data_IF_993210526973
#
_entry.id   IF_993210526973
#
_cell.length_a   1.000
_cell.length_b   1.000
_cell.length_c   1.000
_cell.angle_alpha   90.00
_cell.angle_beta   90.00
_cell.angle_gamma   90.00
#
_symmetry.space_group_name_H-M   'P 1'
#
loop_
_entity.id
_entity.type
_entity.pdbx_description
1 polymer ?
#
# COMPACT_ATOMS: atom_id res chain seq x y z
N UNK A 1 -5.70 -17.58 -5.02
CA UNK A 1 -6.40 -16.61 -6.26
C UNK A 1 -5.46 -16.38 -6.90
N UNK A 2 -4.77 -17.02 -7.97
CA UNK A 2 -3.94 -16.76 -8.76
C UNK A 2 -3.92 -14.99 -9.77
N UNK A 3 -2.82 -14.56 -9.60
CA UNK A 3 -2.97 -13.10 -10.59
C UNK A 3 -2.62 -13.58 -11.83
N UNK A 4 -2.24 -13.47 -13.01
CA UNK A 4 -2.24 -13.49 -14.67
C UNK A 4 -1.55 -12.55 -14.89
N UNK A 5 -0.97 -12.65 -15.71
CA UNK A 5 -0.41 -11.48 -16.91
C UNK A 5 -1.20 -10.58 -17.63
N UNK A 6 -1.10 -9.33 -17.59
CA UNK A 6 -1.79 -8.67 -17.94
C UNK A 6 -3.44 -8.61 -17.57
N UNK A 7 -3.69 -9.36 -16.62
CA UNK A 7 -4.92 -9.10 -15.53
C UNK A 7 -4.87 -7.79 -14.76
N UNK A 8 -5.43 -7.05 -14.53
CA UNK A 8 -5.89 -5.75 -14.06
C UNK A 8 -6.31 -6.12 -12.22
N UNK A 9 -5.73 -5.99 -11.16
CA UNK A 9 -5.97 -6.53 -9.95
C UNK A 9 -6.18 -5.24 -9.51
N UNK A 10 -6.99 -5.07 -8.09
CA UNK A 10 -6.50 -3.61 -7.49
C UNK A 10 -5.86 -4.10 -6.02
N UNK A 11 -5.15 -3.47 -5.73
CA UNK A 11 -4.05 -3.16 -4.54
C UNK A 11 -5.13 -2.37 -3.70
N UNK A 12 -4.36 -2.57 -2.43
CA UNK A 12 -5.09 -1.84 -1.27
C UNK A 12 -4.26 -2.01 -0.23
N UNK A 13 -4.28 -1.01 0.63
CA UNK A 13 -3.46 -0.22 1.81
C UNK A 13 -4.55 -0.11 3.03
N UNK A 14 -4.27 -0.16 4.56
CA UNK A 14 -4.94 0.67 5.16
C UNK A 14 -3.37 1.37 6.46
N UNK A 15 -3.69 2.86 6.14
CA UNK A 15 -2.57 2.93 7.44
C UNK A 15 -3.19 3.16 8.51
N UNK A 16 -2.26 2.53 9.26
CA UNK A 16 -2.55 2.79 10.85
C UNK A 16 -1.29 3.13 11.74
N UNK A 17 -1.19 4.26 12.70
CA UNK A 17 -0.14 4.74 13.85
C UNK A 17 -0.51 3.83 14.70
N UNK A 18 0.48 3.37 15.51
CA UNK A 18 0.50 3.39 16.83
C UNK A 18 0.27 4.33 17.80
N UNK A 19 -0.79 4.35 18.33
CA UNK A 19 -1.03 5.75 19.67
C UNK A 19 0.32 4.99 20.48
N UNK A 20 0.82 6.34 20.49
CA UNK A 20 2.20 7.01 21.20
C UNK A 20 2.00 7.69 22.39
N UNK A 21 0.83 7.93 22.64
CA UNK A 21 0.65 9.20 23.59
C UNK A 21 0.34 8.48 25.25
N UNK A 22 1.89 8.33 25.41
CA UNK A 22 2.00 8.10 26.76
C UNK A 22 1.83 6.74 27.05
N UNK A 23 3.03 6.15 27.48
CA UNK A 23 3.51 4.25 27.34
C UNK A 23 2.82 4.10 29.63
N UNK A 24 1.67 4.57 29.57
CA UNK A 24 1.45 4.36 31.04
C UNK A 24 0.04 3.48 30.76
N UNK A 25 -0.92 3.46 29.23
CA UNK A 25 -2.30 2.61 29.56
C UNK A 25 -2.05 2.15 28.19
N UNK A 26 -1.41 1.48 27.49
CA UNK A 26 -1.35 0.74 26.37
C UNK A 26 -2.13 -0.66 26.68
N UNK A 27 -3.44 -0.48 26.76
CA UNK A 27 -4.61 -1.66 26.69
C UNK A 27 -3.89 -2.25 25.18
N UNK A 28 -3.23 -3.46 25.25
CA UNK A 28 -2.69 -4.02 23.78
C UNK A 28 -3.71 -3.69 22.69
N UNK A 29 -2.77 -2.57 21.43
CA UNK A 29 -3.34 -2.80 19.95
C UNK A 29 -4.57 -1.89 19.36
N UNK A 30 -4.58 -0.75 20.26
CA UNK A 30 -5.47 0.30 19.85
C UNK A 30 -4.75 0.78 18.60
N UNK A 31 -5.42 0.49 17.51
CA UNK A 31 -4.02 0.94 15.77
C UNK A 31 -5.14 2.50 15.65
N UNK A 32 -4.78 3.18 15.72
CA UNK A 32 -5.01 4.81 15.30
C UNK A 32 -5.43 4.74 13.74
N UNK A 33 -5.90 5.24 12.82
CA UNK A 33 -6.27 5.23 11.57
C UNK A 33 -5.42 6.56 11.29
N UNK A 34 -4.55 6.57 10.33
CA UNK A 34 -3.76 7.25 10.00
C UNK A 34 -4.06 8.04 8.76
N UNK A 35 -4.58 9.07 8.29
CA UNK A 35 -4.88 9.76 6.88
C UNK A 35 -4.20 10.82 6.26
N UNK A 36 -2.79 10.19 5.66
CA UNK A 36 -1.93 10.80 5.04
C UNK A 36 -2.22 11.74 4.23
N UNK A 37 -1.88 12.85 3.77
CA UNK A 37 -2.25 13.68 2.73
C UNK A 37 -2.22 13.35 1.67
N UNK A 38 -0.60 12.72 1.42
CA UNK A 38 -0.18 12.36 0.05
C UNK A 38 0.30 10.50 0.48
N UNK A 39 -0.10 9.90 -0.63
CA UNK A 39 0.59 8.07 -0.62
C UNK A 39 1.09 8.04 -1.91
N UNK A 40 1.89 7.37 -1.79
CA UNK A 40 2.47 6.73 -2.78
C UNK A 40 2.69 5.29 -2.75
N UNK A 41 2.70 4.64 -4.06
CA UNK A 41 2.51 2.72 -3.83
C UNK A 41 3.80 2.51 -5.29
N UNK A 42 4.60 2.10 -4.52
CA UNK A 42 6.06 1.59 -5.63
C UNK A 42 6.12 0.17 -5.51
N UNK A 43 5.51 -0.21 -7.11
CA UNK A 43 5.86 -1.59 -6.85
C UNK A 43 6.91 -1.74 -8.00
N UNK A 44 7.65 -2.74 -7.91
CA UNK A 44 8.80 -3.33 -8.26
C UNK A 44 8.46 -4.75 -8.93
N UNK A 45 9.44 -4.53 -9.89
CA UNK A 45 8.67 -6.02 -11.35
C UNK A 45 10.02 -7.61 -10.72
N UNK A 46 9.57 -8.45 -10.80
CA UNK A 46 10.43 -9.87 -10.87
C UNK A 46 11.60 -9.08 -11.39
N UNK A 47 12.13 -8.33 -12.86
CA UNK A 47 13.12 -8.05 -13.27
C UNK A 47 13.63 -6.38 -12.97
N UNK A 48 13.08 -6.14 -11.82
CA UNK A 48 13.19 -5.30 -11.01
C UNK A 48 13.31 -3.70 -11.50
N UNK A 49 12.28 -3.68 -12.01
CA UNK A 49 12.02 -2.34 -12.80
C UNK A 49 10.75 -1.81 -11.79
N UNK A 50 10.68 -0.58 -11.39
CA UNK A 50 10.08 0.33 -10.53
C UNK A 50 9.39 1.17 -11.12
N UNK A 51 7.64 0.58 -10.90
CA UNK A 51 6.64 1.87 -11.02
C UNK A 51 5.86 2.56 -9.76
N UNK A 52 5.80 4.09 -9.90
CA UNK A 52 5.60 4.50 -8.91
C UNK A 52 3.84 4.96 -9.29
N UNK A 53 2.74 4.61 -8.00
CA UNK A 53 1.83 5.89 -8.07
C UNK A 53 1.31 6.56 -7.22
N UNK A 54 0.97 7.35 -7.38
CA UNK A 54 0.64 8.27 -6.37
C UNK A 54 -0.79 8.82 -6.34
N UNK A 55 -0.94 9.26 -4.92
CA UNK A 55 -2.37 10.31 -4.38
C UNK A 55 -2.12 11.53 -4.74
N UNK A 56 -3.11 12.34 -4.99
CA UNK A 56 -4.51 12.25 -5.24
C UNK A 56 -4.46 11.72 -6.94
N UNK A 57 -3.15 11.14 -7.45
CA UNK A 57 -3.05 10.72 -9.02
C UNK A 57 -4.00 9.11 -9.81
N UNK A 58 -3.32 8.62 -9.49
CA UNK A 58 -3.54 7.16 -9.84
C UNK A 58 -4.20 6.64 -8.72
N UNK A 59 -3.33 6.63 -7.60
CA UNK A 59 -4.57 6.11 -6.22
C UNK A 59 -5.48 6.75 -6.22
N UNK A 60 -6.32 6.30 -5.40
CA UNK A 60 -7.92 6.28 -5.30
C UNK A 60 -7.88 6.08 -3.74
N UNK A 61 -8.11 7.00 -2.49
CA UNK A 61 -9.06 7.34 -1.76
C UNK A 61 -10.04 6.36 -1.54
N UNK A 62 -10.15 5.42 -0.98
CA UNK A 62 -12.33 4.83 -0.57
C UNK A 62 -12.60 5.33 0.59
N UNK A 63 -11.94 5.29 1.75
CA UNK A 63 -12.35 5.78 2.72
C UNK A 63 -11.39 6.35 3.65
N UNK A 64 -11.49 6.69 4.89
CA UNK A 64 -10.32 6.93 6.02
C UNK A 64 -9.22 5.75 6.12
N UNK A 65 -8.37 6.99 5.49
CA UNK A 65 -6.99 5.83 5.91
C UNK A 65 -6.65 4.55 4.97
N UNK A 66 -8.02 3.93 3.96
CA UNK A 66 -8.22 2.91 3.14
C UNK A 66 -7.96 3.82 1.70
N UNK A 67 -6.72 2.95 1.02
CA UNK A 67 -6.24 3.59 -0.85
C UNK A 67 -6.11 2.41 -0.66
N UNK A 68 -6.66 2.17 -2.80
CA UNK A 68 -6.63 1.64 -3.56
C UNK A 68 -5.83 1.78 -4.63
N UNK A 69 -5.13 1.11 -5.35
CA UNK A 69 -4.01 1.23 -6.49
C UNK A 69 -4.68 0.06 -7.46
N UNK A 70 -4.82 0.48 -8.94
CA UNK A 70 -5.16 -0.34 -9.90
C UNK A 70 -3.33 -0.47 -10.96
N UNK A 71 -3.19 -2.23 -10.81
CA UNK A 71 -2.29 -2.87 -11.05
C UNK A 71 -2.48 -3.37 -12.13
N UNK A 72 -1.69 -3.65 -12.98
CA UNK A 72 -1.44 -4.91 -14.39
C UNK A 72 -0.38 -5.34 -14.60
N UNK A 73 0.03 -6.57 -14.18
CA UNK A 73 1.42 -7.29 -14.09
C UNK A 73 1.78 -7.45 -15.63
N UNK A 74 2.98 -7.14 -16.47
CA UNK A 74 3.68 -6.94 -17.38
C UNK A 74 4.32 -8.66 -17.34
N UNK A 75 4.65 -9.23 -16.49
CA UNK A 75 5.28 -10.13 -16.66
C UNK A 75 5.12 -11.29 -15.45
N UNK A 76 5.76 -12.54 -15.82
CA UNK A 76 5.21 -13.73 -14.85
C UNK A 76 6.62 -13.55 -13.36
N UNK A 77 5.98 -13.62 -12.23
CA UNK A 77 7.06 -13.90 -11.12
C UNK A 77 6.52 -13.20 -9.47
N UNK A 78 7.38 -13.07 -8.91
CA UNK A 78 7.02 -12.41 -7.84
C UNK A 78 7.25 -10.42 -7.96
N UNK A 79 6.17 -9.85 -7.74
CA UNK A 79 6.29 -8.79 -7.74
C UNK A 79 6.00 -7.96 -6.14
N UNK A 80 6.51 -7.02 -5.96
CA UNK A 80 6.28 -6.00 -4.86
C UNK A 80 5.64 -4.61 -4.09
N UNK A 81 4.90 -5.32 -3.97
CA UNK A 81 4.51 -3.05 -3.57
C UNK A 81 4.48 -2.51 -2.48
N UNK A 82 5.25 -1.62 -2.30
CA UNK A 82 6.05 -1.01 -0.50
C UNK A 82 4.49 0.02 -1.16
N UNK A 83 3.95 0.53 0.14
CA UNK A 83 3.31 2.20 0.37
C UNK A 83 3.66 3.05 1.35
N UNK A 84 3.83 4.13 0.89
CA UNK A 84 4.12 5.28 2.07
C UNK A 84 3.59 6.55 1.95
N UNK A 85 2.69 6.76 3.80
CA UNK A 85 2.00 7.97 3.46
C UNK A 85 2.55 8.95 4.13
N UNK A 86 2.59 10.25 3.42
CA UNK A 86 3.19 11.11 4.26
C UNK A 86 2.19 12.69 4.20
N UNK A 87 2.78 13.59 5.39
CA UNK A 87 2.12 14.55 5.05
C UNK A 87 1.29 15.19 6.61
N UNK A 88 0.16 15.25 6.65
CA UNK A 88 -0.70 15.40 8.74
C UNK A 88 -0.03 14.29 9.56
N UNK A 89 0.12 12.98 8.48
CA UNK A 89 1.23 11.67 9.27
C UNK A 89 2.09 10.98 8.43
N UNK A 90 3.30 10.34 8.95
CA UNK A 90 4.23 10.01 7.92
C UNK A 90 3.79 8.62 8.54
N UNK A 91 4.03 7.47 7.56
CA UNK A 91 3.17 6.09 7.82
C UNK A 91 3.77 4.98 6.71
N UNK A 92 4.32 4.22 7.20
CA UNK A 92 4.48 3.03 5.91
C UNK A 92 3.39 1.71 6.21
N UNK A 93 2.55 1.49 5.07
CA UNK A 93 1.81 0.49 4.70
C UNK A 93 2.87 -0.79 4.81
N UNK A 94 1.86 -1.98 5.40
CA UNK A 94 2.37 -3.24 5.17
C UNK A 94 3.15 -3.27 3.64
N UNK A 95 4.07 -3.84 3.82
CA UNK A 95 4.16 -4.52 1.94
C UNK A 95 3.79 -5.55 1.73
N UNK A 96 3.80 -5.50 -0.11
CA UNK A 96 2.54 -6.54 -0.55
C UNK A 96 3.92 -7.67 -1.31
N UNK A 97 3.49 -9.13 -1.19
CA UNK A 97 4.06 -9.65 -1.96
C UNK A 97 2.55 -10.23 -3.12
N UNK A 98 3.08 -10.49 -4.64
CA UNK A 98 2.18 -10.55 -5.68
C UNK A 98 3.00 -11.43 -6.28
N UNK A 99 2.41 -12.52 -5.96
CA UNK A 99 2.91 -13.75 -7.42
C UNK A 99 1.58 -13.69 -8.61
N UNK A 100 2.36 -14.01 -9.49
CA UNK A 100 1.75 -13.63 -11.16
C UNK A 100 2.28 -15.25 -11.48
N UNK A 101 1.45 -15.44 -12.12
CA UNK A 101 1.55 -16.75 -13.13
C UNK A 101 1.42 -15.87 -14.94
N UNK A 102 1.87 -17.02 -15.75
CA UNK A 102 2.07 -16.67 -16.87
C UNK A 102 0.29 -16.71 -17.63
#
# INVERSE_FOLDING_TARGET
>A
MSIRVGTTVVLHTEFKVLDQSSAASIKAGKRVLADPSSVACTITSPSGVVTNYSYPATITRVSLAFYTCPFTPSEAGDWYAAWTGTGAASVVGEPQRISVKA
#
